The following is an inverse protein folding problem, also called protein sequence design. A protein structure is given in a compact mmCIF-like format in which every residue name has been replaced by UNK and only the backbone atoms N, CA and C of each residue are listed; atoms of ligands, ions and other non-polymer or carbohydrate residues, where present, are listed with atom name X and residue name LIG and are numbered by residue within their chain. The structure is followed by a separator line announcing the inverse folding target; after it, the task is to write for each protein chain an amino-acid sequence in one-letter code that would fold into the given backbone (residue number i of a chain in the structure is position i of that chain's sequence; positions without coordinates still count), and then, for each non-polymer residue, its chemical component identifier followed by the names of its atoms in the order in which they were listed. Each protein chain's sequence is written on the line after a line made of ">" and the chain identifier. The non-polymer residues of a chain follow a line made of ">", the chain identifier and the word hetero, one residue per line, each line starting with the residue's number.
data_IF_125311252934
#
_entry.id   IF_125311252934
#
_cell.length_a   1.000
_cell.length_b   1.000
_cell.length_c   1.000
_cell.angle_alpha   90.00
_cell.angle_beta   90.00
_cell.angle_gamma   90.00
#
_symmetry.space_group_name_H-M   'P 1'
#
loop_
_entity.id
_entity.type
_entity.pdbx_description
1 polymer ?
#
# COMPACT_ATOMS: atom_id res chain seq x y z
N UNK A 1 -8.03 1.67 16.00
CA UNK A 1 -6.98 2.44 15.21
C UNK A 1 -6.56 4.04 15.94
N UNK A 2 -7.83 4.75 16.45
CA UNK A 2 -7.87 5.99 16.58
C UNK A 2 -6.87 6.20 17.71
N UNK A 3 -7.32 5.45 18.86
CA UNK A 3 -6.26 5.47 20.38
C UNK A 3 -4.66 5.54 19.93
N UNK A 4 -4.18 4.80 18.99
CA UNK A 4 -3.03 4.20 18.31
C UNK A 4 -2.32 5.77 17.60
N UNK A 5 -3.58 6.42 16.74
CA UNK A 5 -3.39 7.57 16.00
C UNK A 5 -2.94 8.74 17.11
N UNK A 6 -3.58 9.17 18.24
CA UNK A 6 -3.79 9.80 19.04
C UNK A 6 -2.65 9.81 20.21
N UNK A 7 -2.19 8.39 20.63
CA UNK A 7 -0.95 8.24 21.32
C UNK A 7 0.39 8.61 20.62
N UNK A 8 0.95 8.98 19.28
CA UNK A 8 1.56 9.04 18.43
C UNK A 8 1.47 11.01 18.06
N UNK A 9 0.63 11.36 18.84
CA UNK A 9 0.84 12.83 19.02
C UNK A 9 0.21 13.29 17.51
N UNK A 10 -0.78 12.35 16.86
CA UNK A 10 -1.11 13.07 15.85
C UNK A 10 -3.16 13.18 15.88
N UNK A 11 -3.20 14.41 14.83
CA UNK A 11 -5.24 14.20 14.85
C UNK A 11 -5.58 12.87 14.02
N UNK A 12 -6.24 12.23 14.20
CA UNK A 12 -7.67 11.35 13.94
C UNK A 12 -8.47 11.43 13.17
N UNK A 13 -8.43 11.39 12.23
CA UNK A 13 -9.81 11.61 10.65
C UNK A 13 -9.95 10.42 10.25
N UNK A 14 -11.37 9.88 10.38
CA UNK A 14 -12.44 8.80 9.92
C UNK A 14 -11.81 9.23 8.69
N UNK A 15 -11.20 8.03 7.72
CA UNK A 15 -11.83 8.00 6.49
C UNK A 15 -12.86 7.08 6.10
N UNK A 16 -13.74 7.73 5.27
CA UNK A 16 -14.99 7.73 5.03
C UNK A 16 -15.19 6.88 4.03
N UNK A 17 -16.03 6.20 3.92
CA UNK A 17 -16.91 5.53 2.86
C UNK A 17 -18.16 5.68 2.28
N UNK A 18 -18.21 6.32 1.26
CA UNK A 18 -19.14 7.29 0.86
C UNK A 18 -20.65 6.51 1.10
N UNK A 19 -20.77 5.36 1.51
CA UNK A 19 -21.97 4.21 1.28
C UNK A 19 -21.85 3.87 2.43
N UNK A 20 -20.86 3.43 3.28
CA UNK A 20 -20.67 2.81 4.21
C UNK A 20 -20.30 3.34 5.62
N UNK A 21 -20.38 2.83 6.95
CA UNK A 21 -20.16 3.10 8.61
C UNK A 21 -18.73 2.53 8.50
N UNK A 22 -18.20 1.56 7.56
CA UNK A 22 -16.60 1.48 7.68
C UNK A 22 -15.84 2.09 7.30
N UNK A 23 -14.93 2.15 8.52
CA UNK A 23 -13.43 2.63 9.07
C UNK A 23 -12.22 2.22 8.31
N UNK A 24 -12.03 2.30 6.97
CA UNK A 24 -10.78 1.19 6.13
C UNK A 24 -11.29 0.52 5.64
N UNK A 25 -10.14 0.55 4.46
CA UNK A 25 -9.95 -0.58 3.35
C UNK A 25 -10.84 -1.80 3.48
N UNK A 26 -11.84 -2.38 2.57
CA UNK A 26 -12.47 -3.60 2.49
C UNK A 26 -11.43 -4.71 2.37
N UNK A 27 -11.17 -6.02 3.04
CA UNK A 27 -10.07 -6.68 2.29
C UNK A 27 -11.10 -7.58 1.68
N UNK A 28 -12.63 -7.40 1.33
CA UNK A 28 -13.02 -8.83 0.43
C UNK A 28 -14.08 -7.82 -0.45
N UNK A 29 -14.84 -8.16 -1.68
CA UNK A 29 -16.00 -8.06 -1.67
C UNK A 29 -16.79 -7.57 -0.80
N UNK A 30 -17.85 -6.71 -0.85
CA UNK A 30 -18.84 -6.88 0.18
C UNK A 30 -20.07 -7.56 -1.21
N UNK A 31 -21.21 -7.53 -0.72
CA UNK A 31 -22.49 -7.84 -1.49
C UNK A 31 -22.84 -7.56 -2.60
N UNK A 32 -22.74 -5.53 -2.71
CA UNK A 32 -22.81 -5.13 -4.16
C UNK A 32 -21.59 -5.60 -4.91
N UNK A 33 -20.49 -5.41 -4.37
CA UNK A 33 -19.09 -5.67 -5.55
C UNK A 33 -19.18 -6.99 -5.56
N UNK A 34 -19.53 -8.47 -5.14
CA UNK A 34 -19.91 -9.29 -5.77
C UNK A 34 -21.08 -9.68 -6.83
N UNK A 35 -21.99 -8.92 -6.55
CA UNK A 35 -23.25 -8.66 -7.74
C UNK A 35 -22.87 -7.90 -9.00
N UNK A 36 -21.64 -6.97 -8.57
CA UNK A 36 -21.30 -6.56 -9.99
C UNK A 36 -20.17 -7.01 -10.48
N UNK A 37 -18.93 -7.68 -9.66
CA UNK A 37 -17.87 -7.99 -10.46
C UNK A 37 -18.03 -9.62 -10.43
N UNK A 38 -18.88 -10.42 -9.87
CA UNK A 38 -18.32 -12.71 -9.77
C UNK A 38 -19.52 -12.60 -10.72
N UNK A 39 -19.11 -13.51 -11.35
CA UNK A 39 -19.52 -14.34 -12.35
C UNK A 39 -20.76 -15.03 -11.88
N UNK A 40 -22.36 -15.35 -12.49
CA UNK A 40 -23.16 -16.36 -11.62
C UNK A 40 -22.31 -18.16 -11.38
N UNK A 41 -22.49 -18.46 -10.14
CA UNK A 41 -21.94 -19.61 -10.64
C UNK A 41 -20.22 -19.74 -10.22
N UNK A 42 -19.49 -18.33 -9.73
CA UNK A 42 -17.97 -18.70 -9.43
C UNK A 42 -18.09 -18.91 -8.25
N UNK A 43 -17.33 -20.22 -7.84
CA UNK A 43 -17.06 -20.63 -6.56
C UNK A 43 -16.53 -19.77 -5.29
N UNK A 44 -17.08 -19.57 -4.14
CA UNK A 44 -16.75 -18.84 -3.36
C UNK A 44 -15.15 -18.44 -2.99
N UNK A 45 -14.51 -19.61 -3.36
CA UNK A 45 -12.86 -19.20 -3.00
C UNK A 45 -12.61 -18.71 -4.18
N UNK A 46 -13.06 -18.35 -5.46
CA UNK A 46 -12.31 -17.65 -6.48
C UNK A 46 -12.33 -16.19 -6.57
N UNK A 47 -13.36 -15.89 -5.20
CA UNK A 47 -13.56 -13.88 -4.94
C UNK A 47 -13.09 -13.66 -3.83
N UNK A 48 -12.79 -14.61 -2.76
CA UNK A 48 -12.40 -14.33 -1.26
C UNK A 48 -10.87 -14.07 -1.63
N UNK A 49 -10.59 -13.35 -2.08
CA UNK A 49 -9.23 -12.73 -2.14
C UNK A 49 -8.97 -11.68 -1.96
N UNK A 50 -8.03 -11.00 -0.93
CA UNK A 50 -7.42 -10.10 -1.09
C UNK A 50 -7.56 -8.83 -2.53
N UNK A 51 -7.17 -9.41 -3.61
CA UNK A 51 -6.94 -8.74 -4.75
C UNK A 51 -7.91 -8.62 -5.46
N UNK A 52 -9.17 -9.41 -5.51
CA UNK A 52 -10.62 -9.24 -5.73
C UNK A 52 -11.24 -7.98 -5.50
N UNK A 53 -10.86 -7.48 -3.79
CA UNK A 53 -11.19 -6.38 -3.63
C UNK A 53 -11.04 -5.01 -4.47
N UNK A 54 -9.61 -4.83 -4.55
CA UNK A 54 -8.53 -3.90 -4.96
C UNK A 54 -9.39 -3.11 -5.89
N UNK A 55 -10.28 -3.12 -7.20
CA UNK A 55 -10.53 -2.36 -8.13
C UNK A 55 -11.83 -2.09 -7.45
N UNK A 56 -12.66 -3.28 -6.36
CA UNK A 56 -14.02 -2.29 -5.84
C UNK A 56 -13.52 -1.42 -4.98
N UNK A 57 -12.82 -1.61 -4.06
CA UNK A 57 -12.42 -0.37 -2.94
C UNK A 57 -12.07 0.83 -3.46
N UNK A 58 -11.02 0.61 -4.84
CA UNK A 58 -11.03 1.93 -5.33
C UNK A 58 -12.22 2.81 -6.07
N UNK A 59 -13.29 2.09 -6.30
CA UNK A 59 -13.84 2.70 -7.20
C UNK A 59 -15.03 3.36 -5.81
N UNK A 60 -15.26 2.81 -5.06
CA UNK A 60 -16.34 3.11 -3.66
C UNK A 60 -15.41 4.38 -2.74
N UNK A 61 -13.55 4.50 -2.90
CA UNK A 61 -13.37 5.31 -2.29
C UNK A 61 -12.97 6.44 -2.74
N UNK A 62 -12.58 6.34 -3.87
CA UNK A 62 -12.35 7.83 -4.74
C UNK A 62 -13.31 8.58 -4.74
N UNK A 63 -14.50 8.71 -4.66
CA UNK A 63 -15.42 9.91 -4.76
C UNK A 63 -15.24 10.97 -3.81
N UNK A 64 -14.64 10.27 -2.51
CA UNK A 64 -14.52 10.79 -1.08
C UNK A 64 -13.57 11.58 -0.58
N UNK A 65 -12.12 10.38 -1.37
CA UNK A 65 -11.04 10.50 -0.44
C UNK A 65 -10.50 11.70 -1.25
N UNK A 66 -10.62 12.40 -2.40
CA UNK A 66 -10.29 14.02 -2.91
C UNK A 66 -10.81 14.73 -1.51
N UNK A 67 -12.24 14.97 -1.21
CA UNK A 67 -12.57 15.84 -0.50
C UNK A 67 -11.62 15.70 1.69
N UNK A 68 -11.29 14.20 1.76
CA UNK A 68 -10.74 14.00 2.57
C UNK A 68 -9.50 14.56 3.12
N UNK A 69 -8.70 14.39 1.78
CA UNK A 69 -7.38 14.75 1.50
C UNK A 69 -7.39 16.59 1.59
N UNK A 70 -7.87 16.67 1.21
CA UNK A 70 -8.40 18.69 0.95
C UNK A 70 -8.45 19.42 2.32
N UNK A 71 -9.37 18.18 3.16
CA UNK A 71 -9.30 18.61 4.48
C UNK A 71 -8.51 18.60 5.49
N UNK A 72 -7.27 17.71 5.15
CA UNK A 72 -6.18 17.28 5.90
C UNK A 72 -4.87 18.17 5.57
N UNK A 73 -5.21 18.15 3.72
CA UNK A 73 -4.02 19.38 3.52
C UNK A 73 -2.43 18.35 3.83
N UNK A 74 -2.36 16.97 3.39
CA UNK A 74 -1.45 16.81 3.81
C UNK A 74 0.02 16.88 2.46
N UNK A 75 1.43 17.21 3.23
CA UNK A 75 2.33 17.55 2.00
C UNK A 75 2.82 16.35 1.25
N UNK A 76 2.55 15.39 1.79
CA UNK A 76 3.13 14.18 1.50
C UNK A 76 2.07 12.83 1.52
N UNK A 77 1.53 12.08 0.70
CA UNK A 77 0.92 10.65 0.78
C UNK A 77 1.21 9.71 0.76
N UNK A 78 1.41 8.80 1.61
CA UNK A 78 2.17 7.96 2.09
C UNK A 78 1.47 6.56 1.92
N UNK A 79 1.41 5.29 1.07
CA UNK A 79 0.77 4.38 0.90
C UNK A 79 0.98 3.28 0.41
N UNK A 80 0.27 2.10 0.92
CA UNK A 80 0.98 0.93 -0.11
C UNK A 80 0.51 0.58 -1.23
N UNK A 81 1.08 0.17 -2.06
CA UNK A 81 1.12 0.11 -3.41
C UNK A 81 0.38 -0.67 -4.02
N UNK A 82 -0.22 -1.62 -3.67
CA UNK A 82 -1.15 -2.56 -3.75
C UNK A 82 -2.39 -2.14 -3.81
N UNK A 83 -2.75 -0.67 -2.94
CA UNK A 83 -3.68 0.25 -3.12
C UNK A 83 -3.93 1.24 -4.33
N UNK A 84 -4.71 1.18 -5.31
CA UNK A 84 -4.13 1.86 -6.14
C UNK A 84 -4.74 3.57 -6.19
N UNK A 85 -6.30 3.44 -5.24
CA UNK A 85 -6.72 4.98 -5.13
C UNK A 85 -6.01 5.88 -4.15
N UNK A 86 -4.70 5.78 -3.48
CA UNK A 86 -4.03 6.97 -3.31
C UNK A 86 -3.63 7.81 -4.14
N UNK A 87 -2.52 6.79 -4.93
CA UNK A 87 -1.85 7.09 -6.42
C UNK A 87 -2.63 8.07 -6.70
N UNK A 88 -3.94 7.32 -7.61
CA UNK A 88 -4.79 8.52 -8.56
C UNK A 88 -5.27 9.74 -7.85
N UNK A 89 -5.89 9.67 -6.30
CA UNK A 89 -6.11 10.68 -5.29
C UNK A 89 -5.14 11.82 -5.13
N UNK A 90 -3.56 11.52 -5.24
CA UNK A 90 -2.57 12.13 -5.29
C UNK A 90 -2.59 12.54 -6.70
N UNK A 91 -2.47 12.14 -7.46
CA UNK A 91 -2.58 12.82 -9.12
C UNK A 91 -3.06 13.63 -9.10
N UNK A 92 -4.98 13.89 -8.60
CA UNK A 92 -5.84 14.79 -9.27
C UNK A 92 -5.07 15.85 -8.67
N UNK A 93 -4.69 15.32 -7.18
CA UNK A 93 -4.88 16.89 -6.12
C UNK A 93 -3.38 17.67 -6.44
N UNK A 94 -2.04 17.25 -7.38
CA UNK A 94 -1.26 17.52 -7.03
C UNK A 94 -0.42 17.54 -6.14
N UNK A 95 -0.55 16.21 -5.14
CA UNK A 95 0.62 15.87 -3.93
C UNK A 95 1.48 14.86 -3.88
N UNK A 96 2.24 15.29 -3.61
CA UNK A 96 3.39 14.00 -3.94
C UNK A 96 2.76 12.80 -3.36
N UNK A 97 3.23 11.35 -3.58
CA UNK A 97 2.93 9.97 -3.18
C UNK A 97 4.43 9.30 -2.74
N UNK A 98 4.62 8.55 -2.28
CA UNK A 98 5.63 7.80 -1.89
C UNK A 98 4.82 6.37 -1.34
N UNK A 99 5.27 5.45 -2.14
CA UNK A 99 4.89 4.25 -2.16
C UNK A 99 5.64 3.09 -0.82
N UNK A 100 4.97 2.93 0.24
CA UNK A 100 5.94 2.22 1.25
C UNK A 100 5.65 0.75 0.84
N UNK A 101 6.61 -0.38 0.06
CA UNK A 101 6.40 -1.62 0.02
C UNK A 101 6.67 -2.73 1.38
N UNK A 102 5.55 -3.15 1.93
CA UNK A 102 6.13 -3.81 2.69
C UNK A 102 6.83 -4.92 2.46
N UNK A 103 8.47 -5.68 2.28
CA UNK A 103 8.95 -6.40 2.37
C UNK A 103 8.64 -7.42 2.88
N UNK A 104 8.21 -8.74 3.56
CA UNK A 104 8.25 -9.65 3.87
C UNK A 104 9.96 -10.18 4.55
N UNK A 105 10.04 -10.07 5.40
CA UNK A 105 11.76 -10.37 6.08
C UNK A 105 12.03 -11.47 5.79
N UNK A 106 13.55 -12.18 5.60
CA UNK A 106 13.66 -12.83 4.91
C UNK A 106 13.40 -14.61 5.88
N UNK A 107 13.32 -14.45 7.35
CA UNK A 107 12.18 -15.34 7.77
C UNK A 107 11.23 -15.80 7.15
N UNK A 108 10.52 -14.81 6.61
CA UNK A 108 8.73 -15.15 5.88
C UNK A 108 9.31 -16.12 4.50
N UNK A 109 10.72 -15.62 4.13
CA UNK A 109 10.29 -16.10 2.89
C UNK A 109 11.21 -17.69 2.64
N UNK A 110 11.78 -18.09 3.51
CA UNK A 110 12.54 -18.94 3.89
C UNK A 110 11.14 -20.32 3.64
N UNK A 111 11.14 -20.94 2.70
CA UNK A 111 10.50 -22.08 2.91
C UNK A 111 10.91 -22.53 3.80
N UNK A 112 10.49 -23.65 4.58
CA UNK A 112 10.47 -24.30 5.80
C UNK A 112 11.37 -25.13 4.78
N UNK A 113 12.47 -25.33 4.87
CA UNK A 113 13.84 -26.26 4.93
C UNK A 113 14.05 -26.85 6.25
N UNK A 114 12.60 -28.26 5.91
CA UNK A 114 12.76 -28.71 7.30
C UNK A 114 14.02 -30.01 6.73
N UNK A 115 14.96 -29.61 7.12
CA UNK A 115 16.48 -30.31 7.47
C UNK A 115 17.62 -29.16 8.42
N UNK A 116 17.29 -30.30 9.65
CA UNK A 116 18.14 -30.11 10.80
C UNK A 116 18.76 -29.02 11.32
N UNK A 117 18.21 -29.14 12.29
CA UNK A 117 19.19 -28.26 13.66
C UNK A 117 21.12 -29.16 13.15
N UNK A 118 21.93 -28.22 13.00
CA UNK A 118 23.25 -28.84 13.21
C UNK A 118 23.81 -27.34 13.67
N UNK A 119 24.24 -27.42 15.37
CA UNK A 119 24.97 -26.35 15.72
C UNK A 119 26.08 -27.27 15.50
N UNK A 120 27.27 -26.69 14.83
CA UNK A 120 28.22 -26.22 14.41
C UNK A 120 29.28 -26.03 13.90
N UNK A 121 30.01 -24.87 14.60
CA UNK A 121 30.52 -23.57 13.46
C UNK A 121 31.12 -23.20 12.20
N UNK A 122 30.99 -22.56 11.50
CA UNK A 122 31.51 -22.55 10.29
C UNK A 122 31.96 -20.63 9.81
N UNK A 123 32.63 -20.33 10.35
CA UNK A 123 33.22 -19.22 10.12
C UNK A 123 33.80 -19.09 8.67
N UNK A 124 33.33 -18.62 8.10
CA UNK A 124 33.63 -18.76 6.45
C UNK A 124 33.26 -17.36 5.46
N UNK A 125 34.36 -16.41 5.65
CA UNK A 125 34.52 -15.68 4.84
C UNK A 125 33.86 -15.64 3.11
N UNK A 126 32.74 -14.42 3.00
CA UNK A 126 32.03 -14.83 1.48
C UNK A 126 31.54 -13.26 1.82
N UNK A 127 32.43 -12.41 1.07
CA UNK A 127 31.75 -10.81 1.13
C UNK A 127 32.16 -11.20 -0.70
N UNK A 128 30.17 -10.93 -1.06
CA UNK A 128 30.12 -9.89 -2.40
C UNK A 128 28.92 -10.61 -2.87
N UNK A 129 27.91 -10.12 -2.71
CA UNK A 129 26.91 -9.68 -3.99
C UNK A 129 25.72 -8.94 -3.36
N UNK A 130 25.67 -9.04 -2.16
CA UNK A 130 24.52 -7.88 -1.49
C UNK A 130 24.70 -6.14 -1.56
N UNK A 131 25.77 -5.90 -1.92
CA UNK A 131 26.31 -4.07 -1.99
C UNK A 131 25.75 -3.66 -3.33
N UNK A 132 25.50 -4.97 -4.44
CA UNK A 132 25.63 -4.04 -5.97
C UNK A 132 24.09 -3.41 -6.02
N UNK A 133 22.92 -4.18 -5.12
CA UNK A 133 21.52 -3.30 -5.63
C UNK A 133 21.14 -2.42 -5.08
N UNK A 134 21.73 -1.93 -3.27
CA UNK A 134 21.58 -0.59 -3.41
C UNK A 134 22.19 0.63 -3.39
N UNK A 135 23.09 1.03 -4.47
CA UNK A 135 23.48 1.82 -5.55
C UNK A 135 22.80 2.09 -6.93
N UNK A 136 21.77 1.73 -7.41
CA UNK A 136 21.25 2.12 -8.25
C UNK A 136 20.09 3.15 -7.89
N UNK A 137 19.63 3.44 -6.66
CA UNK A 137 18.69 4.92 -6.60
C UNK A 137 19.43 5.77 -5.63
N UNK A 138 20.77 6.35 -6.18
CA UNK A 138 21.17 7.24 -5.84
C UNK A 138 22.01 8.40 -6.94
N UNK A 139 21.30 8.31 -7.87
CA UNK A 139 21.32 9.68 -9.17
C UNK A 139 20.01 9.24 -10.21
N UNK A 140 19.19 9.39 -9.53
CA UNK A 140 18.27 9.90 -10.33
C UNK A 140 17.11 11.94 -9.40
N UNK A 141 18.10 12.24 -9.21
CA UNK A 141 17.52 13.71 -8.30
C UNK A 141 18.38 14.12 -10.14
N UNK A 142 17.44 14.87 -10.76
CA UNK A 142 17.83 15.89 -11.71
C UNK A 142 16.73 16.79 -11.94
N UNK A 143 17.65 18.17 -11.81
CA UNK A 143 16.27 19.36 -11.88
C UNK A 143 15.16 19.65 -12.47
N UNK A 144 13.96 20.05 -11.40
CA UNK A 144 13.08 20.28 -12.08
C UNK A 144 13.39 22.20 -11.84
N UNK A 145 14.13 22.90 -12.76
CA UNK A 145 14.04 24.57 -12.79
C UNK A 145 12.93 24.88 -13.56
N UNK A 146 11.53 25.03 -12.92
CA UNK A 146 10.63 25.65 -13.83
C UNK A 146 10.82 27.12 -13.15
N UNK A 147 11.64 27.81 -14.53
CA UNK A 147 11.30 29.49 -14.67
C UNK A 147 10.38 29.69 -15.78
N UNK A 148 9.42 30.32 -15.46
CA UNK A 148 8.30 30.32 -16.27
C UNK A 148 8.49 31.43 -17.83
N UNK A 149 8.60 31.57 -18.66
CA UNK A 149 8.11 32.88 -19.35
C UNK A 149 7.19 33.74 -19.32
N UNK A 150 7.72 35.12 -19.86
CA UNK A 150 6.96 35.83 -19.80
C UNK A 150 7.16 37.21 -18.91
#
# INVERSE_FOLDING_TARGET
>A
MRGVVEAAGAEWHPFRYASSELTGTLKCLDERGIEKYVPDGTPEEEYLHLTSGMVYNAEVLLPTLPEDLEAIRPAVIVYEPFLAFPQVAAHVLGIPAVGLMTMTGPGVLQKSATSGCHILGCKARGRTFWTRMALMFSRTACSWSSTPPF
#
